data_IF_613646474750
#
_entry.id   IF_613646474750
#
_cell.length_a   1.000
_cell.length_b   1.000
_cell.length_c   1.000
_cell.angle_alpha   90.00
_cell.angle_beta   90.00
_cell.angle_gamma   90.00
#
_symmetry.space_group_name_H-M   'P 1'
#
loop_
_entity.id
_entity.type
_entity.pdbx_description
1 polymer ?
#
# COMPACT_ATOMS: atom_id res chain seq x y z
N UNK A 1 19.69 -9.51 17.02
CA UNK A 1 20.96 -10.05 16.30
C UNK A 1 21.27 -8.63 15.09
N UNK A 2 22.26 -8.75 14.27
CA UNK A 2 22.68 -7.95 13.29
C UNK A 2 22.35 -7.90 12.14
N UNK A 3 21.28 -7.13 11.39
CA UNK A 3 21.00 -7.12 10.09
C UNK A 3 21.40 -6.65 9.34
N UNK A 4 21.60 -6.94 8.06
CA UNK A 4 22.48 -5.92 7.26
C UNK A 4 21.12 -5.79 5.74
N UNK A 5 20.37 -4.83 6.10
CA UNK A 5 19.24 -4.80 4.84
C UNK A 5 19.93 -4.26 3.36
N UNK A 6 20.54 -4.77 2.46
CA UNK A 6 20.78 -4.42 1.40
C UNK A 6 19.68 -4.17 0.43
N UNK A 7 19.41 -2.90 -0.38
CA UNK A 7 18.55 -2.39 -1.30
C UNK A 7 19.25 -2.22 -2.66
N UNK A 8 18.71 -2.49 -3.96
CA UNK A 8 19.26 -2.15 -4.82
C UNK A 8 18.44 -0.41 -5.17
N UNK A 9 19.68 0.38 -5.37
CA UNK A 9 19.67 1.61 -5.40
C UNK A 9 18.53 2.79 -6.01
N UNK A 10 18.42 1.50 -7.18
CA UNK A 10 16.86 1.88 -8.52
C UNK A 10 15.89 1.78 -7.86
N UNK A 11 15.36 1.28 -7.04
CA UNK A 11 13.88 1.17 -6.16
C UNK A 11 13.63 2.53 -6.32
N UNK A 12 12.43 2.33 -6.76
CA UNK A 12 10.60 3.45 -6.92
C UNK A 12 10.27 3.41 -5.38
N UNK A 13 9.35 4.16 -4.80
CA UNK A 13 8.70 4.42 -4.16
C UNK A 13 8.23 3.44 -3.50
N UNK A 14 7.13 2.50 -4.06
CA UNK A 14 6.42 1.78 -3.23
C UNK A 14 7.76 0.49 -2.94
N UNK A 15 9.00 0.84 -3.65
CA UNK A 15 9.69 -0.66 -3.39
C UNK A 15 10.09 0.00 -1.79
N UNK A 16 10.78 1.24 -1.32
CA UNK A 16 11.48 1.34 -0.65
C UNK A 16 10.60 1.71 0.41
N UNK A 17 8.97 2.06 0.26
CA UNK A 17 8.03 1.49 1.12
C UNK A 17 8.52 0.52 1.72
N UNK A 18 7.95 -0.55 1.31
CA UNK A 18 8.16 -2.14 1.49
C UNK A 18 9.19 -2.25 2.25
N UNK A 19 10.88 -1.48 1.95
CA UNK A 19 12.24 -1.71 2.42
C UNK A 19 12.46 -1.31 3.46
N UNK A 20 11.46 -0.01 4.23
CA UNK A 20 11.22 0.84 5.60
C UNK A 20 10.35 0.14 6.75
N UNK A 21 9.13 -0.01 5.83
CA UNK A 21 8.83 -1.23 6.73
C UNK A 21 9.24 -2.24 7.15
N UNK A 22 9.46 -2.87 5.99
CA UNK A 22 10.43 -4.71 7.14
C UNK A 22 11.43 -4.07 8.01
N UNK A 23 12.87 -2.77 7.93
CA UNK A 23 13.29 -2.51 8.88
C UNK A 23 13.02 -2.28 9.53
N UNK A 24 11.97 -1.57 9.67
CA UNK A 24 11.22 -1.05 11.26
C UNK A 24 10.83 -2.66 11.78
N UNK A 25 10.07 -3.66 11.23
CA UNK A 25 9.49 -4.94 11.56
C UNK A 25 10.41 -5.96 12.16
N UNK A 26 12.12 -5.61 11.65
CA UNK A 26 12.84 -6.05 12.16
C UNK A 26 13.85 -5.55 13.65
N UNK A 27 13.63 -4.26 13.44
CA UNK A 27 13.53 -3.44 14.64
C UNK A 27 12.50 -3.74 15.84
N UNK A 28 11.48 -3.72 15.20
CA UNK A 28 10.40 -4.37 16.68
C UNK A 28 10.32 -5.46 17.03
N UNK A 29 10.77 -6.41 16.65
CA UNK A 29 11.78 -7.67 16.83
C UNK A 29 12.86 -7.53 17.79
N UNK A 30 13.49 -6.44 17.76
CA UNK A 30 14.79 -6.49 18.87
C UNK A 30 15.92 -7.01 18.39
N UNK A 31 16.22 -6.62 16.82
CA UNK A 31 17.13 -6.72 15.87
C UNK A 31 17.88 -5.41 16.10
N UNK A 32 19.14 -5.56 15.48
CA UNK A 32 20.31 -4.30 15.33
C UNK A 32 20.46 -4.07 13.68
N UNK A 33 19.67 -3.18 13.40
CA UNK A 33 19.44 -3.07 11.31
C UNK A 33 20.17 -2.36 11.36
N UNK A 34 21.41 -2.56 10.30
CA UNK A 34 22.17 -1.39 9.15
C UNK A 34 21.01 -1.72 7.54
N UNK A 35 20.70 -0.40 6.98
CA UNK A 35 20.59 -0.16 5.84
C UNK A 35 21.65 0.11 4.79
N UNK A 36 21.89 -0.30 3.95
CA UNK A 36 22.89 -0.08 2.53
C UNK A 36 22.67 -0.10 1.10
N UNK A 37 23.43 0.37 0.46
CA UNK A 37 23.64 -0.05 -1.41
C UNK A 37 24.16 -0.73 -1.71
N UNK A 38 25.12 -1.56 -1.06
CA UNK A 38 25.96 -2.76 -1.51
C UNK A 38 26.00 -3.88 0.05
N UNK A 39 26.76 -4.99 -0.09
CA UNK A 39 27.18 -6.12 -0.42
C UNK A 39 28.53 -5.23 0.78
N UNK A 40 29.10 -5.28 2.31
CA UNK A 40 30.33 -5.34 2.28
C UNK A 40 30.40 -6.70 3.16
N UNK A 41 31.79 -7.90 2.22
CA UNK A 41 32.03 -8.78 2.42
C UNK A 41 32.93 -9.62 3.72
N UNK A 42 33.17 -8.08 4.89
CA UNK A 42 33.31 -8.11 5.90
C UNK A 42 32.20 -8.60 7.11
N UNK A 43 30.48 -8.10 6.65
CA UNK A 43 29.81 -7.89 7.21
C UNK A 43 29.61 -9.13 8.17
N UNK A 44 29.47 -9.82 9.01
CA UNK A 44 28.72 -10.53 10.25
C UNK A 44 27.70 -9.99 10.50
N UNK A 45 26.52 -11.23 10.08
CA UNK A 45 25.25 -11.07 10.60
C UNK A 45 23.93 -11.55 9.46
N UNK A 46 23.13 -11.66 9.47
CA UNK A 46 21.86 -11.89 8.34
C UNK A 46 21.49 -11.55 7.66
N UNK A 47 22.32 -11.73 6.19
CA UNK A 47 21.67 -10.42 5.05
C UNK A 47 20.58 -10.38 4.27
N UNK A 48 19.97 -9.79 4.20
CA UNK A 48 18.62 -9.35 3.53
C UNK A 48 18.90 -8.80 2.43
N UNK A 49 18.88 -9.22 1.18
CA UNK A 49 18.86 -8.44 -0.63
C UNK A 49 17.32 -8.51 -0.70
N UNK A 50 17.18 -7.21 -1.32
CA UNK A 50 16.29 -6.93 -1.76
C UNK A 50 16.09 -6.18 -3.09
N UNK A 51 15.67 -6.33 -4.17
CA UNK A 51 15.83 -5.40 -5.64
C UNK A 51 14.72 -6.30 -6.55
N UNK A 52 14.75 -5.41 -7.91
CA UNK A 52 14.24 -6.42 -9.13
C UNK A 52 14.87 -7.72 -9.26
N UNK A 53 14.35 -8.70 -9.56
CA UNK A 53 14.98 -9.97 -10.35
C UNK A 53 16.17 -9.54 -11.21
N UNK A 54 16.02 -8.48 -12.00
CA UNK A 54 17.05 -8.36 -12.54
C UNK A 54 18.31 -7.79 -12.42
N UNK A 55 18.35 -7.20 -10.91
CA UNK A 55 19.66 -6.39 -10.32
C UNK A 55 20.31 -7.36 -10.27
N UNK A 56 21.68 -6.43 -10.59
CA UNK A 56 22.94 -7.25 -10.07
C UNK A 56 23.42 -7.26 -8.59
N UNK A 57 22.65 -6.92 -7.70
CA UNK A 57 22.66 -7.54 -6.12
C UNK A 57 22.62 -8.70 -6.51
N UNK A 58 21.92 -9.47 -7.10
CA UNK A 58 21.52 -11.16 -7.12
C UNK A 58 22.58 -11.83 -7.69
N UNK A 59 23.96 -11.19 -8.03
CA UNK A 59 25.11 -11.75 -8.93
C UNK A 59 25.87 -12.71 -8.51
N UNK A 60 25.94 -12.65 -7.10
CA UNK A 60 26.74 -13.16 -6.39
C UNK A 60 26.18 -15.10 -5.40
N UNK A 61 24.33 -14.48 -5.63
CA UNK A 61 23.80 -15.78 -5.06
C UNK A 61 22.88 -16.69 -5.96
N UNK A 62 23.29 -16.04 -7.43
CA UNK A 62 22.79 -16.59 -8.49
C UNK A 62 21.04 -16.53 -8.32
N UNK A 63 20.60 -15.90 -9.84
CA UNK A 63 18.96 -15.33 -10.41
C UNK A 63 18.38 -16.80 -10.18
N UNK A 64 18.80 -17.95 -10.37
CA UNK A 64 18.41 -19.44 -10.66
C UNK A 64 17.17 -19.79 -9.50
N UNK A 65 16.26 -19.27 -9.41
CA UNK A 65 15.33 -19.29 -8.09
C UNK A 65 14.83 -18.27 -7.50
N UNK A 66 15.32 -17.16 -8.01
CA UNK A 66 14.58 -15.94 -7.25
C UNK A 66 13.61 -15.25 -8.60
N UNK A 67 13.87 -15.96 -10.11
CA UNK A 67 12.47 -15.07 -10.92
C UNK A 67 11.57 -14.99 -10.09
N UNK A 68 10.33 -14.20 -10.20
CA UNK A 68 8.94 -14.26 -9.70
C UNK A 68 8.02 -15.07 -10.65
N UNK A 69 7.23 -15.83 -9.91
CA UNK A 69 6.48 -16.29 -11.03
C UNK A 69 5.65 -15.64 -11.87
N UNK A 70 5.15 -14.44 -12.35
CA UNK A 70 4.72 -13.35 -13.53
C UNK A 70 5.44 -12.33 -13.37
N UNK A 71 4.78 -11.17 -14.09
CA UNK A 71 5.41 -10.28 -14.67
C UNK A 71 5.30 -8.71 -13.88
N UNK A 72 3.77 -8.69 -13.46
CA UNK A 72 3.45 -7.56 -12.60
C UNK A 72 2.92 -7.84 -11.33
N UNK A 73 3.51 -6.76 -9.95
CA UNK A 73 2.93 -7.09 -8.58
C UNK A 73 3.95 -8.62 -7.99
N UNK A 74 4.62 -9.51 -8.59
CA UNK A 74 5.00 -10.50 -8.26
C UNK A 74 5.71 -10.64 -7.88
N UNK A 75 6.39 -11.20 -6.72
CA UNK A 75 7.77 -11.47 -6.08
C UNK A 75 8.31 -12.62 -5.75
N UNK A 76 9.23 -13.61 -5.23
CA UNK A 76 10.01 -14.37 -4.52
C UNK A 76 10.69 -13.79 -3.37
N UNK A 77 10.36 -14.69 -2.75
CA UNK A 77 11.03 -14.97 -1.15
C UNK A 77 12.12 -16.15 -1.70
N UNK A 78 13.06 -15.71 -1.20
CA UNK A 78 13.86 -17.21 -0.70
C UNK A 78 15.30 -17.08 0.07
N UNK A 79 15.56 -18.22 0.25
CA UNK A 79 17.02 -18.36 1.33
C UNK A 79 18.21 -18.87 0.29
N UNK A 80 19.42 -18.05 0.00
CA UNK A 80 20.47 -18.71 -1.09
C UNK A 80 21.50 -18.93 0.23
N UNK A 81 22.01 -19.58 0.00
CA UNK A 81 23.55 -20.16 0.81
C UNK A 81 24.42 -19.27 -0.24
N UNK A 82 25.13 -18.74 0.98
CA UNK A 82 26.73 -17.23 0.38
C UNK A 82 27.84 -18.19 1.45
N UNK A 83 28.75 -17.78 1.50
CA UNK A 83 29.66 -17.88 1.69
C UNK A 83 29.93 -17.47 2.84
N UNK A 84 29.06 -16.42 3.87
CA UNK A 84 28.77 -16.08 5.19
C UNK A 84 28.10 -16.63 5.84
N UNK A 85 26.84 -17.55 5.48
CA UNK A 85 25.94 -18.24 5.69
C UNK A 85 24.67 -18.35 4.46
N UNK A 86 23.44 -18.10 5.22
CA UNK A 86 22.27 -17.84 4.56
C UNK A 86 22.26 -16.64 4.44
N UNK A 87 21.67 -16.62 3.26
CA UNK A 87 21.29 -14.99 2.39
C UNK A 87 19.63 -14.81 2.38
N UNK A 88 19.00 -13.76 3.06
CA UNK A 88 17.45 -14.04 2.65
C UNK A 88 17.45 -12.95 1.48
N UNK A 89 16.49 -13.57 0.37
CA UNK A 89 16.31 -12.46 -1.05
C UNK A 89 14.74 -12.52 -1.15
N UNK A 90 14.83 -10.68 -1.01
CA UNK A 90 13.64 -11.16 -1.78
C UNK A 90 13.89 -9.60 -3.35
N UNK A 91 12.80 -10.57 -4.04
CA UNK A 91 13.36 -10.11 -5.74
C UNK A 91 11.76 -9.98 -6.07
N UNK A 92 11.71 -8.76 -6.38
CA UNK A 92 10.34 -8.41 -7.70
C UNK A 92 10.62 -8.07 -8.83
N UNK A 93 9.06 -8.31 -9.36
CA UNK A 93 9.36 -8.48 -10.95
C UNK A 93 9.25 -6.34 -11.32
N UNK A 94 8.40 -5.87 -10.19
CA UNK A 94 8.53 -4.42 -10.04
C UNK A 94 8.57 -3.64 -8.88
N UNK A 95 8.24 -2.61 -8.74
CA UNK A 95 8.46 -1.97 -7.31
C UNK A 95 6.94 -2.31 -6.63
N UNK A 96 6.57 -2.94 -7.13
CA UNK A 96 5.09 -3.17 -6.09
C UNK A 96 5.27 -4.51 -5.66
N UNK A 97 6.26 -5.09 -6.60
CA UNK A 97 6.50 -6.78 -6.49
C UNK A 97 7.47 -6.93 -5.33
N UNK A 98 8.63 -6.03 -5.24
CA UNK A 98 9.28 -6.14 -4.65
C UNK A 98 8.58 -5.57 -2.90
N UNK A 99 7.85 -4.37 -2.92
CA UNK A 99 7.29 -4.42 -1.77
C UNK A 99 6.12 -5.06 -1.14
N UNK A 100 5.62 -6.40 -2.00
CA UNK A 100 4.83 -7.58 -1.45
C UNK A 100 5.92 -8.53 -1.09
N UNK A 101 6.66 -8.98 -1.42
CA UNK A 101 7.62 -9.05 -0.88
C UNK A 101 8.27 -8.77 0.39
N UNK A 102 8.50 -7.52 0.52
CA UNK A 102 8.64 -7.04 1.62
C UNK A 102 7.76 -7.36 2.73
N UNK A 103 6.54 -6.68 2.58
CA UNK A 103 5.36 -7.43 3.20
C UNK A 103 5.14 -9.10 3.71
N UNK A 104 5.41 -9.93 2.86
CA UNK A 104 5.32 -11.51 3.19
C UNK A 104 6.43 -11.57 4.01
N UNK A 105 8.02 -11.33 4.02
CA UNK A 105 9.21 -11.40 5.14
C UNK A 105 8.87 -10.73 6.28
N UNK A 106 8.37 -9.37 6.05
CA UNK A 106 7.85 -8.84 7.70
C UNK A 106 6.63 -9.85 8.29
N UNK A 107 5.46 -10.20 7.57
CA UNK A 107 4.10 -10.70 8.16
C UNK A 107 5.01 -12.57 8.66
N UNK A 108 5.73 -12.87 8.15
CA UNK A 108 6.54 -14.04 8.51
C UNK A 108 7.22 -13.92 9.98
N UNK A 109 8.09 -12.66 9.99
CA UNK A 109 8.96 -12.53 11.01
C UNK A 109 8.08 -12.20 12.53
N UNK A 110 6.87 -11.10 12.23
CA UNK A 110 5.89 -11.20 12.84
C UNK A 110 4.99 -12.57 13.55
N UNK A 111 4.82 -13.41 12.63
CA UNK A 111 4.06 -14.54 12.92
C UNK A 111 5.02 -15.54 13.78
N UNK A 112 6.56 -15.09 13.75
CA UNK A 112 7.40 -16.69 13.78
C UNK A 112 7.66 -16.44 15.56
N UNK A 113 8.12 -17.86 15.57
CA UNK A 113 8.94 -17.82 17.60
C UNK A 113 9.89 -17.45 16.87
N UNK A 114 10.89 -16.65 18.64
CA UNK A 114 11.86 -16.71 18.56
C UNK A 114 12.46 -17.67 18.11
N UNK A 115 13.43 -17.58 17.05
CA UNK A 115 14.38 -18.81 17.02
C UNK A 115 15.98 -17.96 16.94
N UNK A 116 17.15 -19.15 17.11
CA UNK A 116 18.40 -18.24 17.19
C UNK A 116 18.82 -17.96 16.03
N UNK A 117 18.47 -18.26 14.75
CA UNK A 117 18.73 -18.13 13.09
C UNK A 117 17.61 -17.86 12.54
N UNK A 118 17.44 -16.24 12.16
CA UNK A 118 16.40 -16.24 11.76
C UNK A 118 15.76 -17.17 10.57
N UNK A 119 16.71 -17.14 9.63
CA UNK A 119 16.59 -18.03 8.76
C UNK A 119 15.87 -19.24 8.50
N UNK A 120 15.35 -20.15 9.98
CA UNK A 120 15.25 -21.22 10.02
C UNK A 120 13.58 -21.44 10.61
N UNK A 121 12.84 -19.91 10.50
CA UNK A 121 11.81 -19.53 10.76
C UNK A 121 10.88 -19.51 9.29
N UNK A 122 11.60 -18.89 8.52
CA UNK A 122 10.98 -18.55 7.19
C UNK A 122 10.91 -19.45 6.23
N UNK A 123 9.63 -19.65 5.76
CA UNK A 123 9.68 -20.02 4.32
C UNK A 123 9.88 -19.39 2.77
N UNK A 124 10.34 -20.10 2.65
CA UNK A 124 10.83 -19.52 0.99
C UNK A 124 8.98 -19.40 0.23
N UNK A 125 9.06 -18.60 -0.34
CA UNK A 125 7.56 -18.03 -1.22
C UNK A 125 7.65 -17.66 -2.76
N UNK A 126 7.11 -17.76 -3.30
CA UNK A 126 6.88 -17.32 -5.18
C UNK A 126 5.52 -16.98 -5.29
N UNK A 127 5.24 -15.43 -5.22
CA UNK A 127 3.76 -15.17 -5.44
C UNK A 127 3.66 -14.29 -6.68
N UNK A 128 2.39 -14.87 -7.46
CA UNK A 128 1.51 -13.63 -8.15
C UNK A 128 -0.11 -13.38 -7.91
N UNK A 129 -0.34 -11.81 -8.28
CA UNK A 129 -1.86 -11.73 -7.79
C UNK A 129 -2.56 -12.66 -8.78
N UNK A 130 -3.12 -13.21 -8.43
CA UNK A 130 -4.49 -13.98 -9.02
C UNK A 130 -5.57 -12.55 -10.33
N UNK A 131 -5.62 -11.95 -9.34
CA UNK A 131 -6.62 -10.33 -9.70
C UNK A 131 -5.80 -9.48 -9.56
N UNK A 132 -5.73 -8.84 -11.02
CA UNK A 132 -4.92 -7.66 -11.62
C UNK A 132 -5.40 -6.41 -10.46
N UNK A 133 -6.58 -6.51 -10.46
CA UNK A 133 -7.21 -5.25 -10.17
C UNK A 133 -7.94 -5.40 -8.65
N UNK A 134 -7.18 -4.87 -7.55
CA UNK A 134 -7.86 -5.54 -6.42
C UNK A 134 -8.00 -4.27 -5.77
N UNK A 135 -9.53 -3.37 -5.91
CA UNK A 135 -10.23 -2.04 -5.80
C UNK A 135 -10.91 -2.29 -4.39
N UNK A 136 -10.74 -0.84 -4.00
CA UNK A 136 -12.11 -0.45 -2.79
C UNK A 136 -12.53 0.96 -3.47
N UNK A 137 -13.70 0.50 -2.94
CA UNK A 137 -15.13 2.01 -2.86
C UNK A 137 -15.07 2.52 -1.58
N UNK A 138 -14.48 3.40 -1.15
CA UNK A 138 -15.28 4.47 0.35
C UNK A 138 -16.36 5.43 -0.40
N UNK A 139 -17.26 5.38 0.05
CA UNK A 139 -18.44 6.40 -0.21
C UNK A 139 -18.42 7.43 1.05
N UNK A 140 -18.16 8.98 0.45
CA UNK A 140 -18.23 9.61 1.51
C UNK A 140 -20.23 10.34 1.34
N UNK A 141 -20.29 10.90 1.84
CA UNK A 141 -22.25 11.41 1.80
C UNK A 141 -22.42 12.15 3.21
N UNK A 142 -21.79 11.74 4.76
CA UNK A 142 -22.13 12.73 5.48
C UNK A 142 -20.83 13.71 5.98
N UNK A 143 -20.88 15.24 6.19
CA UNK A 143 -19.34 15.71 6.36
C UNK A 143 -19.38 15.75 8.07
N UNK A 144 -20.67 15.75 8.49
CA UNK A 144 -20.43 15.32 10.13
C UNK A 144 -20.02 14.29 10.48
N UNK A 145 -19.65 13.15 9.88
CA UNK A 145 -19.43 12.07 10.55
C UNK A 145 -17.72 11.36 9.64
N UNK A 146 -17.80 12.23 8.18
CA UNK A 146 -16.71 12.35 8.10
C UNK A 146 -15.54 13.09 7.97
N UNK A 147 -16.01 14.46 8.53
CA UNK A 147 -14.68 15.34 8.97
C UNK A 147 -13.67 15.04 9.82
N UNK A 148 -13.44 14.16 10.74
CA UNK A 148 -12.26 13.96 11.02
C UNK A 148 -11.58 13.04 10.51
N UNK A 149 -12.01 12.24 10.10
CA UNK A 149 -11.16 11.44 9.42
C UNK A 149 -10.47 11.61 7.98
N UNK A 150 -11.71 12.75 6.90
CA UNK A 150 -11.34 12.66 5.69
C UNK A 150 -10.47 13.90 5.64
N UNK A 151 -9.90 14.74 6.90
CA UNK A 151 -8.61 15.73 6.50
C UNK A 151 -7.58 15.21 7.11
N UNK A 152 -7.85 14.05 7.65
CA UNK A 152 -6.43 13.49 8.46
C UNK A 152 -5.47 12.80 7.53
N UNK A 153 -4.19 13.55 7.63
CA UNK A 153 -3.39 12.96 7.01
C UNK A 153 -2.76 11.55 7.63
N UNK A 154 -2.50 11.71 9.06
CA UNK A 154 -2.45 10.04 10.10
C UNK A 154 -3.48 9.27 9.25
N UNK A 155 -4.84 9.46 8.95
CA UNK A 155 -5.97 8.71 9.09
C UNK A 155 -5.23 8.23 7.60
N UNK A 156 -5.01 8.76 6.76
CA UNK A 156 -4.83 8.58 5.67
C UNK A 156 -3.16 7.59 5.32
N UNK A 157 -2.54 8.10 5.45
CA UNK A 157 -1.26 7.32 5.62
C UNK A 157 -1.42 5.55 6.68
N UNK A 158 -2.47 5.74 7.60
CA UNK A 158 -2.18 4.45 8.30
C UNK A 158 -3.48 3.64 7.33
N UNK A 159 -4.45 4.34 6.92
CA UNK A 159 -5.48 3.50 5.76
C UNK A 159 -4.76 2.82 4.69
N UNK A 160 -4.20 3.26 3.94
CA UNK A 160 -3.21 3.02 2.63
C UNK A 160 -2.43 2.12 3.27
N UNK A 161 -1.28 2.58 4.53
CA UNK A 161 -0.36 0.89 5.04
C UNK A 161 -1.18 -0.12 4.77
N UNK A 162 -2.70 0.03 5.74
CA UNK A 162 -3.08 -1.11 5.99
C UNK A 162 -3.79 -2.00 4.05
N UNK A 163 -4.03 -0.92 3.10
CA UNK A 163 -4.56 -1.03 1.87
C UNK A 163 -3.09 -1.72 1.54
N UNK A 164 -2.32 -1.51 1.56
CA UNK A 164 -1.10 -2.13 0.73
C UNK A 164 -0.83 -3.17 1.18
N UNK A 165 -0.33 -3.53 2.65
CA UNK A 165 -0.31 -4.81 2.97
C UNK A 165 -1.57 -5.92 2.66
N UNK A 166 -2.36 -5.28 2.62
CA UNK A 166 -3.63 -6.24 2.46
C UNK A 166 -3.62 -6.42 0.73
N UNK A 167 -2.92 -5.80 -0.19
CA UNK A 167 -2.15 -5.71 -1.67
C UNK A 167 -3.05 -5.53 -2.50
N UNK A 168 -4.20 -4.31 -1.36
CA UNK A 168 -5.15 -3.40 -2.64
C UNK A 168 -4.58 -2.81 -3.36
N UNK A 169 -4.57 -2.33 -4.79
CA UNK A 169 -3.82 -1.51 -5.42
C UNK A 169 -4.38 -0.25 -5.81
N UNK A 170 -5.64 -0.41 -5.90
CA UNK A 170 -6.54 0.73 -6.32
C UNK A 170 -7.64 0.92 -5.37
N UNK A 171 -7.70 2.44 -4.90
CA UNK A 171 -8.58 3.07 -4.35
C UNK A 171 -9.66 4.20 -4.33
N UNK A 172 -10.94 4.18 -4.70
CA UNK A 172 -11.47 4.97 -5.20
C UNK A 172 -12.57 6.02 -4.23
N UNK A 173 -12.24 6.93 -4.06
CA UNK A 173 -13.72 7.44 -2.78
C UNK A 173 -14.35 9.04 -3.77
N UNK A 174 -15.56 8.38 -3.77
CA UNK A 174 -17.29 8.48 -4.34
C UNK A 174 -17.75 9.35 -3.49
N UNK A 175 -17.88 10.47 -4.13
CA UNK A 175 -18.85 11.58 -3.54
C UNK A 175 -20.16 11.65 -4.17
N UNK A 176 -20.42 10.62 -5.18
CA UNK A 176 -22.03 10.95 -5.33
C UNK A 176 -22.42 9.70 -4.86
N UNK A 177 -24.08 10.05 -4.09
CA UNK A 177 -24.86 9.13 -3.54
C UNK A 177 -25.19 7.90 -4.88
N UNK A 178 -25.91 7.14 -4.28
CA UNK A 178 -26.65 5.99 -5.05
C UNK A 178 -27.96 6.01 -5.00
N UNK A 179 -28.71 7.40 -5.30
CA UNK A 179 -30.24 7.76 -5.73
C UNK A 179 -29.64 8.45 -6.85
N UNK A 180 -30.86 8.74 -7.47
CA UNK A 180 -31.33 9.21 -8.80
C UNK A 180 -31.06 10.69 -9.06
N UNK A 181 -31.16 11.13 -7.47
CA UNK A 181 -31.44 12.94 -7.18
C UNK A 181 -29.74 13.47 -7.17
N UNK A 182 -28.94 12.49 -6.86
CA UNK A 182 -27.45 13.08 -7.11
C UNK A 182 -26.39 12.67 -7.86
N UNK A 183 -26.86 12.23 -8.39
CA UNK A 183 -26.17 11.43 -9.77
C UNK A 183 -27.07 11.49 -11.51
N UNK A 184 -26.73 12.87 -12.29
CA UNK A 184 -25.86 13.69 -12.12
C UNK A 184 -25.86 14.77 -11.08
N UNK A 185 -24.87 15.58 -10.34
CA UNK A 185 -24.92 16.71 -9.79
C UNK A 185 -25.40 17.64 -10.03
N UNK A 186 -26.93 17.83 -9.97
CA UNK A 186 -27.48 18.72 -10.70
C UNK A 186 -27.31 20.93 -9.93
N UNK A 187 -27.44 21.54 -10.87
CA UNK A 187 -27.05 22.89 -10.25
C UNK A 187 -27.45 23.50 -9.21
N UNK A 188 -28.94 23.20 -8.55
CA UNK A 188 -29.85 23.25 -7.85
C UNK A 188 -29.15 22.92 -6.28
N UNK A 189 -27.87 22.26 -6.18
CA UNK A 189 -27.15 21.77 -5.25
C UNK A 189 -25.84 22.75 -5.11
N UNK A 190 -25.78 23.94 -5.84
CA UNK A 190 -24.74 24.83 -4.91
C UNK A 190 -25.60 26.30 -5.85
N UNK A 191 -25.22 27.31 -5.04
CA UNK A 191 -25.85 28.55 -5.23
C UNK A 191 -24.71 29.12 -6.52
N UNK A 192 -25.62 29.61 -7.50
CA UNK A 192 -25.03 29.82 -9.20
C UNK A 192 -25.36 31.75 -9.36
N UNK A 193 -24.65 32.28 -9.01
CA UNK A 193 -24.39 33.45 -9.74
C UNK A 193 -25.00 33.84 -10.60
N UNK A 194 -24.61 33.03 -11.39
CA UNK A 194 -25.07 32.95 -13.33
C UNK A 194 -26.86 32.66 -13.25
N UNK A 195 -26.95 31.89 -12.03
CA UNK A 195 -28.33 31.08 -12.24
C UNK A 195 -29.06 31.67 -10.60
N UNK A 196 -29.62 32.30 -10.36
CA UNK A 196 -29.41 32.50 -8.75
C UNK A 196 -31.26 32.49 -8.11
N UNK A 197 -32.19 32.00 -9.36
CA UNK A 197 -33.41 31.74 -9.54
C UNK A 197 -33.41 30.13 -9.22
N UNK A 198 -31.88 29.00 -9.69
CA UNK A 198 -31.83 27.69 -9.54
C UNK A 198 -31.72 27.50 -7.41
N UNK A 199 -32.87 26.65 -7.51
CA UNK A 199 -32.26 26.30 -5.96
C UNK A 199 -33.53 25.45 -5.24
N UNK A 200 -33.38 24.39 -4.39
CA UNK A 200 -34.48 23.79 -3.36
C UNK A 200 -34.62 24.19 -2.57
N UNK A 201 -35.98 24.54 -2.36
CA UNK A 201 -37.12 25.33 -1.79
C UNK A 201 -36.98 25.06 -0.24
N UNK A 202 -36.54 25.80 0.37
CA UNK A 202 -36.18 25.10 2.25
C UNK A 202 -34.71 25.19 2.36
N UNK A 203 -34.02 25.20 1.70
CA UNK A 203 -32.52 24.50 1.24
C UNK A 203 -31.64 26.10 1.20
N UNK A 204 -32.20 27.04 0.46
CA UNK A 204 -31.06 28.31 -0.07
C UNK A 204 -31.43 29.27 1.64
N UNK A 205 -30.04 29.27 1.53
CA UNK A 205 -29.44 30.11 2.35
C UNK A 205 -28.74 29.78 3.98
N UNK A 206 -29.42 28.55 3.86
CA UNK A 206 -29.12 27.14 5.17
C UNK A 206 -28.30 26.29 5.57
N UNK A 207 -27.19 26.52 6.39
CA UNK A 207 -26.44 25.18 6.73
C UNK A 207 -27.33 24.75 7.13
N UNK A 208 -28.51 24.27 6.42
CA UNK A 208 -29.39 22.58 6.96
C UNK A 208 -28.57 21.59 6.66
N UNK A 209 -28.87 20.46 7.11
CA UNK A 209 -28.33 19.18 7.35
C UNK A 209 -29.75 18.20 6.20
N UNK A 210 -29.64 17.99 5.40
CA UNK A 210 -30.31 16.58 4.47
C UNK A 210 -31.81 16.20 5.53
N UNK A 211 -32.94 16.52 5.26
CA UNK A 211 -33.84 15.91 5.36
C UNK A 211 -34.87 15.91 3.94
N UNK A 212 -34.87 14.34 3.20
CA UNK A 212 -35.57 14.05 2.66
C UNK A 212 -36.83 13.49 2.49
N UNK A 213 -37.75 14.81 2.26
CA UNK A 213 -39.14 14.73 2.23
C UNK A 213 -39.16 15.92 0.73
N UNK A 214 -39.42 14.96 -0.39
CA UNK A 214 -39.78 15.19 -1.97
C UNK A 214 -39.85 16.49 -2.00
N UNK A 215 -38.61 17.55 -2.55
CA UNK A 215 -38.56 18.52 -2.73
C UNK A 215 -39.14 18.60 -4.13
N UNK A 216 -39.69 19.79 -3.71
CA UNK A 216 -40.78 20.10 -5.44
C UNK A 216 -39.78 20.87 -6.00
N UNK A 217 -39.25 20.61 -7.38
CA UNK A 217 -38.16 21.58 -7.82
C UNK A 217 -39.33 22.37 -8.59
N UNK A 218 -39.17 23.85 -8.24
CA UNK A 218 -40.33 24.74 -9.34
C UNK A 218 -39.18 25.42 -10.44
N UNK A 219 -38.97 24.29 -11.34
CA UNK A 219 -38.62 25.11 -12.77
C UNK A 219 -39.13 25.84 -13.28
N UNK A 220 -39.48 27.16 -13.72
CA UNK A 220 -40.04 27.82 -14.23
C UNK A 220 -39.47 27.75 -15.59
N UNK A 221 -40.40 27.42 -16.49
CA UNK A 221 -40.24 27.50 -17.96
C UNK A 221 -40.61 28.83 -18.56
N UNK A 222 -40.33 29.40 -19.73
CA UNK A 222 -40.68 30.28 -19.67
C UNK A 222 -42.51 30.02 -20.71
#
# INVERSE_FOLDING_TARGET
MKIVVVSDPGLGSPARYGVDELARTFTDAGHDVEQGDSVDAAASGTTVLIGAVVSPLFADVGSDGLAPPGETESYTLAMAASSGGTTICVAGSDDKGVMYGCFELAEQIECSDACEDLSDGLTPKRESPDIAVRRLYAFSHNADLERDWYFSEEYWDRYFSVLAKSRFNEFNLIFGHQTAYQIPIYPHLFDMDEYPDVYVDGLHGSAAIFSMTHPRTRVLVP
#
